data_IF_866374128092
#
_entry.id   IF_866374128092
#
_cell.length_a   1.000
_cell.length_b   1.000
_cell.length_c   1.000
_cell.angle_alpha   90.00
_cell.angle_beta   90.00
_cell.angle_gamma   90.00
#
_symmetry.space_group_name_H-M   'P 1'
#
loop_
_entity.id
_entity.type
_entity.pdbx_description
1 polymer ?
#
# COMPACT_ATOMS: atom_id res chain seq x y z
N UNK A 1 42.70 3.85 -34.91
CA UNK A 1 42.15 2.95 -33.86
C UNK A 1 42.18 3.21 -32.12
N UNK A 2 43.56 3.52 -31.87
CA UNK A 2 43.38 4.13 -29.94
C UNK A 2 42.89 5.28 -30.00
N UNK A 3 42.64 6.14 -31.05
CA UNK A 3 42.19 7.83 -30.65
C UNK A 3 40.50 7.83 -30.47
N UNK A 4 40.10 6.24 -31.42
CA UNK A 4 38.02 5.77 -31.27
C UNK A 4 37.88 5.50 -30.02
N UNK A 5 39.24 4.45 -29.13
CA UNK A 5 38.84 3.67 -27.90
C UNK A 5 38.99 4.38 -27.09
N UNK A 6 39.88 5.92 -26.81
CA UNK A 6 39.59 6.23 -25.89
C UNK A 6 38.20 7.62 -25.89
N UNK A 7 38.16 7.93 -27.03
CA UNK A 7 36.57 8.66 -27.41
C UNK A 7 35.43 7.61 -26.50
N UNK A 8 35.28 6.27 -26.86
CA UNK A 8 34.53 5.61 -26.57
C UNK A 8 34.30 5.17 -24.52
N UNK A 9 35.45 5.42 -24.73
CA UNK A 9 35.95 4.94 -23.27
C UNK A 9 35.16 6.14 -22.02
N UNK A 10 35.93 7.20 -22.68
CA UNK A 10 34.99 8.77 -22.28
C UNK A 10 34.17 8.87 -22.35
N UNK A 11 33.04 8.69 -22.72
CA UNK A 11 31.52 8.89 -23.56
C UNK A 11 31.09 7.68 -22.32
N UNK A 12 31.35 6.00 -22.42
CA UNK A 12 30.68 5.44 -21.42
C UNK A 12 30.96 5.79 -19.77
N UNK A 13 32.01 6.29 -19.48
CA UNK A 13 32.67 6.82 -18.26
C UNK A 13 31.82 7.96 -17.79
N UNK A 14 31.35 9.00 -18.62
CA UNK A 14 30.21 9.90 -18.43
C UNK A 14 28.94 9.78 -18.14
N UNK A 15 28.73 8.52 -19.30
CA UNK A 15 26.96 8.19 -19.25
C UNK A 15 27.39 7.23 -17.91
N UNK A 16 27.97 6.64 -17.23
CA UNK A 16 28.15 6.17 -15.94
C UNK A 16 27.86 7.06 -14.64
N UNK A 17 28.97 8.22 -14.81
CA UNK A 17 28.49 9.48 -14.11
C UNK A 17 27.57 9.97 -14.29
N UNK A 18 26.55 10.14 -14.93
CA UNK A 18 24.91 10.92 -15.15
C UNK A 18 24.11 10.05 -14.53
N UNK A 19 24.24 8.25 -15.28
CA UNK A 19 23.54 7.52 -14.49
C UNK A 19 23.76 7.15 -12.79
N UNK A 20 24.93 7.61 -12.30
CA UNK A 20 25.34 7.78 -11.01
C UNK A 20 24.56 9.11 -10.41
N UNK A 21 24.85 9.88 -10.84
CA UNK A 21 24.22 11.26 -10.38
C UNK A 21 22.21 11.05 -10.75
N UNK A 22 22.10 10.30 -11.93
CA UNK A 22 20.40 10.07 -11.35
C UNK A 22 20.19 9.00 -10.37
N UNK A 23 20.81 8.25 -10.24
CA UNK A 23 20.35 7.25 -8.73
C UNK A 23 20.74 8.52 -7.57
N UNK A 24 21.15 8.96 -7.38
CA UNK A 24 21.80 10.27 -6.25
C UNK A 24 20.99 10.99 -6.25
N UNK A 25 20.14 11.23 -7.41
CA UNK A 25 18.90 12.34 -7.22
C UNK A 25 17.74 11.92 -7.56
N UNK A 26 17.76 10.57 -7.65
CA UNK A 26 16.55 9.29 -7.09
C UNK A 26 16.77 9.12 -5.57
N UNK A 27 18.18 8.93 -5.02
CA UNK A 27 18.20 8.57 -3.97
C UNK A 27 17.93 10.12 -2.73
N UNK A 28 18.09 11.44 -3.35
CA UNK A 28 18.31 12.81 -2.64
C UNK A 28 15.96 12.82 -2.87
N UNK A 29 15.73 12.17 -3.57
CA UNK A 29 13.58 12.20 -3.29
C UNK A 29 13.75 11.09 -2.24
N UNK A 30 14.51 10.56 -1.98
CA UNK A 30 14.17 9.90 -0.23
C UNK A 30 15.05 10.71 0.55
N UNK A 31 14.76 12.16 1.00
CA UNK A 31 14.93 13.31 2.09
C UNK A 31 14.03 12.28 3.08
N UNK A 32 14.57 11.71 4.24
CA UNK A 32 13.88 10.09 5.50
C UNK A 32 12.80 11.91 5.52
N UNK A 33 11.62 11.18 5.59
CA UNK A 33 10.42 12.37 6.10
C UNK A 33 10.87 12.93 7.95
N UNK A 34 10.46 14.24 7.52
CA UNK A 34 11.57 14.82 9.18
C UNK A 34 10.64 14.64 10.23
N UNK A 35 9.20 14.19 10.33
CA UNK A 35 8.26 13.80 11.41
C UNK A 35 7.43 12.87 11.05
N UNK A 36 7.06 12.16 12.15
CA UNK A 36 6.25 11.11 12.17
C UNK A 36 4.89 11.43 11.16
N UNK A 37 4.33 13.01 11.42
CA UNK A 37 3.19 13.32 11.03
C UNK A 37 3.23 13.20 9.26
N UNK A 38 4.13 14.02 8.83
CA UNK A 38 4.96 14.21 7.44
C UNK A 38 4.92 12.74 6.95
N UNK A 39 5.15 11.74 7.07
CA UNK A 39 5.02 10.78 6.90
C UNK A 39 3.64 10.24 6.75
N UNK A 40 2.73 9.69 8.14
CA UNK A 40 1.73 9.75 8.10
C UNK A 40 0.20 10.58 6.40
N UNK A 41 0.81 11.79 7.16
CA UNK A 41 0.65 12.52 5.54
C UNK A 41 0.46 12.01 4.50
N UNK A 42 1.69 11.54 3.66
CA UNK A 42 2.19 10.89 2.76
C UNK A 42 1.47 9.79 2.51
N UNK A 43 1.21 8.71 2.99
CA UNK A 43 0.72 7.57 3.82
C UNK A 43 -1.12 7.52 3.39
N UNK A 44 -1.50 8.43 3.93
CA UNK A 44 -2.67 9.31 3.88
C UNK A 44 -3.09 9.68 2.14
N UNK A 45 -2.16 10.33 1.63
CA UNK A 45 -2.06 10.89 0.21
C UNK A 45 -2.17 9.89 -0.52
N UNK A 46 -1.22 8.59 -0.42
CA UNK A 46 -1.70 7.41 -1.58
C UNK A 46 -2.67 6.79 -1.56
N UNK A 47 -2.96 6.68 -0.39
CA UNK A 47 -4.18 5.80 0.27
C UNK A 47 -5.18 6.53 -0.43
N UNK A 48 -5.76 7.99 -0.21
CA UNK A 48 -6.77 8.78 -0.86
C UNK A 48 -6.04 8.89 -2.42
N UNK A 49 -5.58 8.32 -2.95
CA UNK A 49 -5.55 8.58 -4.50
C UNK A 49 -5.81 6.71 -5.17
N UNK A 50 -4.95 5.83 -4.07
CA UNK A 50 -5.73 4.43 -4.61
C UNK A 50 -6.89 4.56 -4.83
N UNK A 51 -7.86 4.62 -3.06
CA UNK A 51 -9.04 4.48 -3.06
C UNK A 51 -9.93 5.68 -4.25
N UNK A 52 -9.41 6.29 -4.36
CA UNK A 52 -10.25 7.35 -5.55
C UNK A 52 -10.04 6.64 -6.88
N UNK A 53 -9.05 6.39 -7.36
CA UNK A 53 -8.67 5.51 -8.59
C UNK A 53 -9.72 4.21 -8.57
N UNK A 54 -9.52 3.45 -7.57
CA UNK A 54 -10.51 2.46 -7.46
C UNK A 54 -12.11 2.78 -7.59
N UNK A 55 -12.47 3.44 -7.26
CA UNK A 55 -13.91 4.31 -6.90
C UNK A 55 -13.98 5.58 -7.65
N UNK A 56 -14.41 6.09 -8.62
CA UNK A 56 -14.35 7.28 -9.27
C UNK A 56 -15.65 7.94 -8.46
N UNK A 57 -16.45 7.51 -7.89
CA UNK A 57 -17.43 8.20 -7.03
C UNK A 57 -16.66 8.39 -6.05
N UNK A 58 -15.59 8.07 -5.20
CA UNK A 58 -15.16 8.71 -4.20
C UNK A 58 -14.02 9.57 -4.40
N UNK A 59 -13.84 10.50 -5.26
CA UNK A 59 -13.11 11.11 -6.07
C UNK A 59 -12.71 12.46 -4.94
N UNK A 60 -13.76 12.46 -3.91
CA UNK A 60 -13.63 13.61 -3.08
C UNK A 60 -12.71 12.92 -1.68
N UNK A 61 -11.95 12.38 -1.75
CA UNK A 61 -11.15 11.74 -0.67
C UNK A 61 -10.05 12.40 -1.24
N UNK A 62 -9.25 13.05 0.01
CA UNK A 62 -8.01 13.89 -0.12
C UNK A 62 -7.43 13.45 1.27
N UNK A 63 -6.03 13.32 1.32
CA UNK A 63 -5.03 13.10 2.75
C UNK A 63 -5.79 14.15 3.45
N UNK A 64 -6.48 15.56 3.40
CA UNK A 64 -6.91 16.72 4.49
C UNK A 64 -7.85 15.45 5.12
N UNK A 65 -8.76 15.21 4.24
CA UNK A 65 -10.28 14.35 4.91
C UNK A 65 -10.63 13.20 4.95
N UNK A 66 -9.21 12.49 4.42
CA UNK A 66 -9.24 10.92 4.60
C UNK A 66 -9.91 10.41 6.02
N UNK A 67 -9.75 10.67 7.25
CA UNK A 67 -10.24 9.62 7.90
C UNK A 67 -11.73 10.53 8.10
N UNK A 68 -11.46 11.43 7.70
CA UNK A 68 -13.42 12.00 8.26
C UNK A 68 -14.26 11.22 7.09
N UNK A 69 -13.80 11.18 5.84
CA UNK A 69 -14.86 10.20 4.79
C UNK A 69 -14.83 8.74 5.26
N UNK A 70 -13.81 8.39 6.07
CA UNK A 70 -13.92 6.68 6.13
C UNK A 70 -14.53 6.65 7.96
N UNK A 71 -14.64 7.35 8.67
CA UNK A 71 -14.96 7.38 10.27
C UNK A 71 -16.44 6.86 9.93
N UNK A 72 -17.31 6.87 9.32
CA UNK A 72 -18.66 6.61 9.37
C UNK A 72 -18.70 4.58 9.00
N UNK A 73 -17.76 4.26 8.96
CA UNK A 73 -17.45 2.97 8.37
C UNK A 73 -18.27 2.53 7.06
N UNK A 74 -18.47 3.77 5.94
CA UNK A 74 -19.79 3.24 5.35
C UNK A 74 -18.37 2.70 3.88
N UNK A 75 -17.55 3.45 3.96
CA UNK A 75 -16.84 3.43 2.80
C UNK A 75 -15.75 2.35 2.67
N UNK A 76 -15.52 1.97 3.96
CA UNK A 76 -14.62 0.94 4.71
C UNK A 76 -15.32 -0.67 4.37
N UNK A 77 -17.07 -0.33 4.47
CA UNK A 77 -17.38 -1.80 4.70
C UNK A 77 -17.80 -1.68 3.03
N UNK A 78 -17.55 -1.27 2.20
CA UNK A 78 -17.64 -1.01 0.67
C UNK A 78 -16.79 -1.34 0.15
N UNK A 79 -15.55 -1.16 0.26
CA UNK A 79 -14.38 -1.42 0.12
C UNK A 79 -13.68 -2.94 0.15
N UNK A 80 -14.16 -3.58 1.64
CA UNK A 80 -13.99 -5.20 2.03
C UNK A 80 -14.95 -5.72 0.91
N UNK A 81 -16.54 -4.85 1.05
CA UNK A 81 -17.64 -6.27 0.13
C UNK A 81 -17.04 -6.14 -1.21
N UNK A 82 -15.97 -5.02 -2.02
CA UNK A 82 -15.19 -4.97 -3.40
C UNK A 82 -14.45 -6.10 -3.34
N UNK A 83 -12.91 -6.22 -2.62
CA UNK A 83 -12.26 -7.19 -2.30
C UNK A 83 -12.91 -8.38 -2.23
N UNK A 84 -13.86 -8.45 -1.48
CA UNK A 84 -14.70 -9.88 -1.39
C UNK A 84 -14.83 -10.63 -2.62
N UNK A 85 -15.31 -9.78 -3.51
CA UNK A 85 -16.14 -9.90 -4.72
C UNK A 85 -14.80 -10.13 -5.82
N UNK A 86 -14.00 -9.48 -6.05
CA UNK A 86 -12.59 -9.19 -6.59
C UNK A 86 -12.41 -11.21 -6.41
N UNK A 87 -12.50 -11.86 -5.18
CA UNK A 87 -11.51 -12.80 -4.40
C UNK A 87 -12.50 -13.63 -4.74
N UNK A 88 -13.87 -13.92 -5.12
CA UNK A 88 -14.97 -14.81 -5.40
C UNK A 88 -15.16 -14.90 -6.65
N UNK A 89 -14.33 -13.84 -7.61
CA UNK A 89 -14.36 -13.88 -9.25
C UNK A 89 -12.68 -15.13 -9.19
N UNK A 90 -11.80 -15.21 -8.32
CA UNK A 90 -10.81 -15.54 -8.59
C UNK A 90 -10.95 -17.01 -7.93
N UNK A 91 -11.82 -17.13 -7.05
CA UNK A 91 -11.95 -18.57 -6.09
C UNK A 91 -13.53 -18.70 -5.97
N UNK A 92 -14.39 -19.04 -7.20
CA UNK A 92 -15.97 -19.05 -7.09
C UNK A 92 -16.23 -19.96 -6.13
N UNK A 93 -15.75 -21.60 -5.84
CA UNK A 93 -16.22 -22.40 -4.97
C UNK A 93 -15.98 -22.03 -3.54
N UNK A 94 -15.35 -21.14 -3.00
CA UNK A 94 -15.35 -20.75 -1.87
C UNK A 94 -16.12 -19.68 -1.43
N UNK A 95 -16.78 -20.56 -0.03
CA UNK A 95 -18.03 -19.53 0.77
C UNK A 95 -17.30 -18.92 1.72
N UNK A 96 -15.86 -18.57 1.80
CA UNK A 96 -14.93 -18.02 2.82
C UNK A 96 -15.21 -16.27 2.77
N UNK A 97 -15.38 -15.98 1.85
CA UNK A 97 -15.67 -14.19 1.53
C UNK A 97 -16.76 -13.55 1.87
N UNK A 98 -17.75 -13.71 2.94
CA UNK A 98 -18.44 -13.27 3.34
C UNK A 98 -18.40 -11.64 3.17
N UNK A 99 -19.58 -10.94 2.90
CA UNK A 99 -19.79 -9.72 3.17
C UNK A 99 -19.85 -8.68 4.13
N UNK A 100 -19.23 -8.21 4.32
CA UNK A 100 -18.65 -7.11 5.25
C UNK A 100 -20.58 -6.63 5.50
N UNK A 101 -21.22 -6.11 6.77
CA UNK A 101 -22.84 -6.09 6.91
C UNK A 101 -22.52 -4.66 7.91
N UNK A 102 -23.16 -3.34 6.58
CA UNK A 102 -23.08 -2.08 6.70
C UNK A 102 -24.28 -1.30 7.54
N UNK A 103 -24.73 -0.23 7.84
CA UNK A 103 -25.74 0.50 7.60
C UNK A 103 -25.33 2.18 6.69
N UNK A 104 -25.95 2.21 5.52
CA UNK A 104 -25.84 2.63 4.99
C UNK A 104 -26.03 4.23 4.99
N UNK A 105 -26.81 4.50 5.54
CA UNK A 105 -27.24 5.85 6.58
C UNK A 105 -26.73 6.44 7.95
N UNK A 106 -24.92 5.94 8.19
CA UNK A 106 -24.85 5.86 9.37
C UNK A 106 -24.38 7.14 9.60
N UNK A 107 -24.16 8.29 10.27
CA UNK A 107 -23.26 9.43 10.67
C UNK A 107 -22.21 9.88 11.00
N UNK A 108 -21.27 10.31 10.76
CA UNK A 108 -20.01 10.27 11.62
C UNK A 108 -20.26 11.01 13.32
N UNK A 109 -19.59 10.02 14.28
CA UNK A 109 -20.17 10.53 15.52
C UNK A 109 -21.15 9.44 16.07
N UNK A 110 -21.69 8.58 15.53
CA UNK A 110 -23.00 7.81 16.05
C UNK A 110 -22.13 7.00 16.09
N UNK A 111 -23.83 6.17 17.18
CA UNK A 111 -22.95 4.42 17.73
C UNK A 111 -23.39 3.61 16.08
N UNK A 112 -23.93 3.80 15.24
CA UNK A 112 -23.94 2.62 14.24
C UNK A 112 -22.42 3.58 13.36
N UNK A 113 -22.15 4.34 13.07
CA UNK A 113 -20.55 5.44 12.42
C UNK A 113 -19.57 3.40 13.30
N UNK A 114 -19.75 3.98 14.95
CA UNK A 114 -18.54 2.97 15.50
C UNK A 114 -19.23 1.32 15.21
N UNK A 115 -20.44 0.79 15.05
CA UNK A 115 -21.09 -0.36 14.48
C UNK A 115 -20.20 -0.98 12.93
N UNK A 116 -20.59 0.03 12.50
CA UNK A 116 -20.23 -0.11 10.79
C UNK A 116 -18.35 -0.23 11.10
N UNK A 117 -17.39 0.71 11.65
CA UNK A 117 -16.16 0.10 11.54
C UNK A 117 -15.68 -0.92 12.47
N UNK A 118 -16.65 -1.32 13.38
CA UNK A 118 -16.29 -2.86 14.16
C UNK A 118 -16.81 -4.03 12.99
N UNK A 119 -17.45 -3.86 11.91
CA UNK A 119 -17.91 -4.90 11.51
C UNK A 119 -16.70 -5.08 10.52
N UNK A 120 -16.05 -3.52 9.69
CA UNK A 120 -15.25 -3.95 8.85
C UNK A 120 -13.95 -4.44 10.18
N UNK A 121 -13.57 -4.16 11.15
CA UNK A 121 -12.23 -4.03 11.94
C UNK A 121 -12.55 -6.40 12.11
N UNK A 122 -13.83 -7.23 12.21
CA UNK A 122 -14.24 -7.99 12.58
C UNK A 122 -14.10 -8.70 11.18
N UNK A 123 -14.29 -8.00 9.63
CA UNK A 123 -14.13 -8.29 8.70
C UNK A 123 -12.27 -8.64 8.55
N UNK A 124 -12.10 -7.75 8.13
CA UNK A 124 -10.76 -7.61 8.13
C UNK A 124 -9.28 -8.72 8.93
N UNK A 125 -10.11 -8.94 10.36
CA UNK A 125 -10.05 -10.19 10.93
C UNK A 125 -9.89 -11.37 10.24
N UNK A 126 -11.25 -11.81 10.31
CA UNK A 126 -11.68 -12.87 10.02
C UNK A 126 -11.18 -13.45 8.38
N UNK A 127 -11.76 -12.56 7.29
CA UNK A 127 -11.24 -12.73 6.11
C UNK A 127 -10.04 -12.48 5.73
N UNK A 128 -9.93 -11.05 5.61
CA UNK A 128 -8.15 -10.45 5.22
C UNK A 128 -7.29 -10.96 6.27
N UNK A 129 -7.34 -12.00 7.50
CA UNK A 129 -6.49 -12.29 7.84
C UNK A 129 -5.62 -11.66 8.49
N UNK A 130 -6.01 -10.19 9.09
CA UNK A 130 -4.92 -8.82 9.30
C UNK A 130 -4.49 -9.52 10.63
N UNK A 131 -3.02 -9.08 10.54
CA UNK A 131 -2.00 -9.60 12.18
C UNK A 131 -2.81 -8.88 13.07
N UNK A 132 -2.90 -9.26 14.89
CA UNK A 132 -3.16 -8.69 15.38
C UNK A 132 -2.36 -7.17 16.18
N UNK A 133 -1.63 -7.30 15.79
CA UNK A 133 -0.28 -6.17 15.67
C UNK A 133 -0.74 -5.02 14.91
N UNK A 134 -1.31 -5.18 13.63
CA UNK A 134 -1.69 -4.75 12.58
C UNK A 134 -2.95 -4.09 12.31
N UNK A 135 -3.57 -4.50 13.78
CA UNK A 135 -5.22 -4.43 13.57
C UNK A 135 -5.60 -3.04 14.38
N UNK A 136 -6.34 -2.08 14.30
CA UNK A 136 -6.91 -0.43 15.23
C UNK A 136 -8.36 -1.28 15.70
N UNK A 137 -8.73 -0.20 16.69
CA UNK A 137 -9.80 -0.07 17.61
C UNK A 137 -10.67 0.70 16.62
N UNK A 138 -12.47 0.74 17.18
CA UNK A 138 -12.86 2.22 16.18
C UNK A 138 -12.93 3.56 16.94
N UNK A 139 -12.22 3.57 17.51
CA UNK A 139 -11.87 5.08 18.64
C UNK A 139 -10.56 5.19 17.74
N UNK A 140 -10.04 4.80 17.65
CA UNK A 140 -8.60 4.70 16.89
C UNK A 140 -8.84 5.79 15.42
N UNK A 141 -10.06 5.34 14.55
CA UNK A 141 -10.36 6.43 13.79
C UNK A 141 -11.28 7.38 14.38
N UNK A 142 -12.73 6.78 14.76
CA UNK A 142 -13.50 7.92 15.13
C UNK A 142 -13.12 8.81 16.16
N UNK A 143 -12.35 8.46 17.09
CA UNK A 143 -11.92 9.69 18.04
C UNK A 143 -10.23 10.28 18.13
N UNK A 144 -9.58 9.43 16.91
CA UNK A 144 -8.36 9.84 15.79
C UNK A 144 -7.49 9.36 17.45
N UNK A 145 -7.65 8.48 18.09
CA UNK A 145 -7.03 8.07 19.04
C UNK A 145 -5.15 7.68 18.63
N UNK A 146 -5.56 6.89 17.33
CA UNK A 146 -3.92 6.44 16.32
C UNK A 146 -4.37 5.98 15.11
N UNK A 147 -3.92 6.96 14.29
CA UNK A 147 -4.31 6.93 13.24
C UNK A 147 -3.35 6.03 12.47
N UNK A 148 -2.03 6.12 12.87
CA UNK A 148 -1.08 5.13 12.01
C UNK A 148 -2.00 3.71 12.26
N UNK A 149 -2.38 3.72 13.21
CA UNK A 149 -2.78 1.77 13.48
C UNK A 149 -3.89 1.55 12.19
N UNK A 150 -4.58 2.51 11.91
CA UNK A 150 -5.91 2.35 10.77
C UNK A 150 -4.36 2.55 9.66
N UNK A 151 -4.26 3.24 9.15
CA UNK A 151 -3.55 3.74 8.39
C UNK A 151 -2.96 2.08 7.74
N UNK A 152 -1.82 1.60 8.44
CA UNK A 152 -1.06 0.27 8.78
C UNK A 152 -2.15 -0.96 8.26
N UNK A 153 -3.57 -1.02 8.92
CA UNK A 153 -4.28 -1.92 8.85
C UNK A 153 -4.98 -1.75 7.39
N UNK A 154 -5.20 -0.44 6.76
CA UNK A 154 -5.48 -0.39 5.52
C UNK A 154 -4.53 -1.03 4.40
N UNK A 155 -3.04 -0.77 4.50
CA UNK A 155 -2.57 -0.82 3.67
C UNK A 155 -2.06 -2.82 4.05
N UNK A 156 -2.76 -3.23 4.78
CA UNK A 156 -2.25 -5.16 4.56
C UNK A 156 -3.63 -5.47 3.80
N UNK A 157 -4.54 -4.54 4.63
CA UNK A 157 -5.68 -4.93 3.37
C UNK A 157 -5.47 -4.63 1.87
N UNK A 158 -5.05 -3.67 1.56
CA UNK A 158 -4.48 -3.71 -0.14
C UNK A 158 -3.60 -4.95 -0.53
N UNK A 159 -2.55 -5.28 0.54
CA UNK A 159 -1.89 -6.48 0.07
C UNK A 159 -2.80 -7.64 0.30
N UNK A 160 -4.01 -8.01 1.00
CA UNK A 160 -4.69 -8.61 0.90
C UNK A 160 -5.64 -9.16 -0.78
N UNK A 161 -6.00 -7.98 -0.58
CA UNK A 161 -6.77 -7.79 -1.87
C UNK A 161 -5.54 -7.92 -3.29
N UNK A 162 -4.61 -7.46 -3.22
CA UNK A 162 -3.27 -7.87 -4.40
C UNK A 162 -3.86 -9.47 -4.81
N UNK A 163 -3.83 -10.54 -3.95
CA UNK A 163 -3.80 -11.81 -4.00
C UNK A 163 -4.74 -11.90 -5.35
N UNK A 164 -5.84 -11.29 -5.58
CA UNK A 164 -7.17 -11.64 -6.16
C UNK A 164 -7.40 -10.68 -6.91
N UNK A 165 -6.18 -9.96 -7.69
CA UNK A 165 -5.88 -8.70 -8.54
C UNK A 165 -6.51 -7.43 -8.19
N UNK A 166 -6.84 -7.03 -6.83
CA UNK A 166 -7.35 -5.46 -6.56
C UNK A 166 -6.19 -4.83 -6.69
N UNK A 167 -6.47 -3.86 -7.39
CA UNK A 167 -4.78 -2.65 -7.09
C UNK A 167 -4.17 -2.76 -6.10
N UNK A 168 -3.02 -2.37 -5.72
CA UNK A 168 -2.85 -1.59 -4.31
C UNK A 168 -1.94 -0.16 -4.68
N UNK A 169 -2.16 0.56 -3.33
CA UNK A 169 -1.47 1.82 -3.61
C UNK A 169 0.56 2.06 -3.90
N UNK A 170 0.53 3.04 -4.26
CA UNK A 170 2.04 2.99 -4.71
C UNK A 170 3.08 2.61 -3.58
N UNK A 171 3.07 2.63 -2.33
CA UNK A 171 3.76 2.17 -1.27
C UNK A 171 4.15 0.91 -1.66
N UNK A 172 2.78 0.03 -1.65
CA UNK A 172 3.07 -1.19 -1.88
C UNK A 172 3.54 -1.97 -3.02
N UNK A 173 3.07 -1.22 -4.43
CA UNK A 173 3.34 -1.48 -5.44
C UNK A 173 5.49 -1.19 -5.53
N UNK A 174 6.00 -0.12 -4.57
CA UNK A 174 7.45 0.02 -4.34
C UNK A 174 8.29 -1.13 -3.42
N UNK A 175 7.40 -1.49 -2.39
CA UNK A 175 7.50 -2.61 -1.49
C UNK A 175 8.44 -3.95 -2.36
N UNK A 176 7.29 -3.99 -3.47
CA UNK A 176 7.11 -5.28 -4.56
C UNK A 176 8.68 -5.01 -4.95
N UNK A 177 8.31 -4.26 -5.53
CA UNK A 177 9.64 -3.64 -6.47
C UNK A 177 11.16 -4.16 -5.85
N UNK A 178 11.64 -3.05 -4.67
CA UNK A 178 12.58 -3.16 -3.70
C UNK A 178 12.67 -4.89 -3.62
N UNK A 179 11.46 -5.52 -3.31
CA UNK A 179 11.79 -7.26 -2.85
C UNK A 179 12.35 -7.77 -3.92
N UNK A 180 11.82 -7.66 -5.24
CA UNK A 180 12.33 -8.20 -6.42
C UNK A 180 13.59 -7.92 -6.63
N UNK A 181 14.08 -6.24 -6.71
CA UNK A 181 15.10 -6.36 -6.81
C UNK A 181 16.42 -6.83 -5.82
N UNK A 182 15.71 -7.05 -4.75
CA UNK A 182 16.90 -7.70 -3.22
C UNK A 182 16.94 -9.04 -4.01
N UNK A 183 15.82 -9.61 -3.75
CA UNK A 183 15.95 -11.22 -4.49
C UNK A 183 16.84 -11.22 -5.50
N UNK A 184 16.92 -10.49 -6.66
CA UNK A 184 17.39 -10.82 -7.96
C UNK A 184 19.00 -10.51 -7.92
N UNK A 185 19.43 -9.39 -7.40
CA UNK A 185 20.50 -9.63 -6.42
C UNK A 185 21.50 -10.39 -5.56
N UNK A 186 20.63 -11.12 -4.62
CA UNK A 186 21.14 -12.25 -3.77
C UNK A 186 21.13 -13.34 -5.05
N UNK A 187 20.49 -13.88 -6.05
CA UNK A 187 20.87 -14.64 -6.94
C UNK A 187 22.14 -14.45 -7.72
N UNK A 188 22.17 -13.16 -7.99
CA UNK A 188 23.48 -13.11 -8.58
C UNK A 188 24.46 -13.32 -7.93
N UNK A 189 24.46 -12.84 -6.72
CA UNK A 189 25.75 -13.34 -5.79
C UNK A 189 26.02 -15.04 -5.50
N UNK A 190 24.70 -15.52 -5.26
CA UNK A 190 25.12 -16.80 -5.40
C UNK A 190 25.50 -17.41 -6.64
N UNK A 191 25.42 -16.83 -7.99
CA UNK A 191 25.48 -17.58 -8.90
C UNK A 191 26.77 -17.58 -9.27
N UNK A 192 27.26 -16.33 -8.80
CA UNK A 192 28.55 -15.59 -8.44
C UNK A 192 29.91 -16.48 -7.60
N UNK A 193 29.09 -16.91 -6.65
CA UNK A 193 29.77 -17.79 -5.84
C UNK A 193 29.91 -19.22 -6.06
N UNK A 194 29.16 -19.98 -7.01
CA UNK A 194 28.67 -21.05 -7.70
C UNK A 194 30.16 -21.20 -8.60
N UNK A 195 30.26 -19.91 -9.46
CA UNK A 195 31.04 -20.17 -10.03
C UNK A 195 32.44 -20.09 -9.87
N UNK A 196 32.52 -19.96 -8.84
CA UNK A 196 34.12 -19.63 -7.93
C UNK A 196 34.67 -20.90 -7.33
N UNK A 197 33.42 -21.66 -7.16
CA UNK A 197 33.64 -23.17 -6.24
C UNK A 197 33.93 -23.89 -7.39
N UNK A 198 33.85 -23.53 -8.84
CA UNK A 198 33.78 -24.99 -9.65
C UNK A 198 34.94 -24.31 -10.74
#
# INVERSE_FOLDING_TARGET
MLLNLNRTMATTVDQLVIDSQSRFLEMKSLQPYSTTDEYLYAMKEDLADWLSTMYPEWASITADNFLECLENGVLLCQHANNVNEAARRVLPSSSAFTNCKYRSNARSGTFNARDNVSQFIKWARCIACVREVLMFESDDLILRKNEKNFILCLLEIARFGAKFGVSVPAIIKFEYEIEREIEHDKQKEKLLYTEFES
#
